data_IF_594416991705
#
_entry.id   IF_594416991705
#
_cell.length_a   1.000
_cell.length_b   1.000
_cell.length_c   1.000
_cell.angle_alpha   90.00
_cell.angle_beta   90.00
_cell.angle_gamma   90.00
#
_symmetry.space_group_name_H-M   'P 1'
#
loop_
_entity.id
_entity.type
_entity.pdbx_description
1 polymer ?
#
# COMPACT_ATOMS: atom_id res chain seq x y z
N UNK A 1 -18.34 26.61 49.88
CA UNK A 1 -17.54 26.55 48.72
C UNK A 1 -16.52 27.09 48.42
N UNK A 2 -15.62 26.36 47.73
CA UNK A 2 -14.36 26.60 47.68
C UNK A 2 -13.87 26.66 46.02
N UNK A 3 -12.53 27.48 45.54
CA UNK A 3 -12.18 27.69 44.36
C UNK A 3 -11.16 26.70 43.77
N UNK A 4 -11.76 26.08 42.66
CA UNK A 4 -10.58 24.84 42.18
C UNK A 4 -10.36 26.02 40.53
N UNK A 5 -8.68 25.78 40.88
CA UNK A 5 -8.11 26.54 39.51
C UNK A 5 -7.03 25.56 38.65
N UNK A 6 -7.54 25.73 37.42
CA UNK A 6 -6.99 24.68 36.71
C UNK A 6 -6.30 25.60 35.38
N UNK A 7 -4.89 25.06 35.45
CA UNK A 7 -3.90 25.62 34.45
C UNK A 7 -3.46 24.34 33.57
N UNK A 8 -4.45 24.84 32.05
CA UNK A 8 -3.55 24.06 30.67
C UNK A 8 -2.22 24.50 30.53
N UNK A 9 -1.46 24.09 30.56
CA UNK A 9 -0.23 24.54 30.24
C UNK A 9 -0.05 24.23 28.85
N UNK A 10 0.82 25.00 27.94
CA UNK A 10 1.10 24.87 26.46
C UNK A 10 1.21 23.99 26.24
N UNK A 11 0.76 23.41 25.28
CA UNK A 11 1.30 22.01 24.53
C UNK A 11 0.88 22.16 22.55
N UNK A 12 2.11 21.91 21.90
CA UNK A 12 1.37 21.45 20.53
C UNK A 12 0.78 20.55 19.95
N UNK A 13 0.59 19.82 20.98
CA UNK A 13 -0.28 18.40 20.92
C UNK A 13 -1.94 19.09 21.49
N UNK A 14 -2.46 19.32 20.33
CA UNK A 14 -4.23 18.86 20.52
C UNK A 14 -4.01 20.81 20.97
N UNK A 15 -3.57 21.36 20.42
CA UNK A 15 -3.49 22.84 20.34
C UNK A 15 -4.79 23.43 20.37
N UNK A 16 -5.13 22.78 19.23
CA UNK A 16 -6.28 23.68 18.62
C UNK A 16 -7.61 23.09 19.45
N UNK A 17 -8.18 22.41 20.02
CA UNK A 17 -8.36 21.57 20.87
C UNK A 17 -8.83 22.57 21.93
N UNK A 18 -10.45 22.31 22.47
CA UNK A 18 -10.47 22.94 24.19
C UNK A 18 -10.69 21.57 24.60
N UNK A 19 -10.19 21.40 26.29
CA UNK A 19 -10.44 20.23 27.30
C UNK A 19 -11.46 20.95 28.18
N UNK A 20 -12.20 19.72 27.93
CA UNK A 20 -13.59 20.12 28.87
C UNK A 20 -13.47 19.19 30.79
N UNK A 21 -13.94 19.57 30.96
CA UNK A 21 -13.72 19.94 32.79
C UNK A 21 -15.07 19.85 33.22
N UNK A 22 -14.87 18.48 33.77
CA UNK A 22 -16.18 17.83 34.12
C UNK A 22 -15.74 17.52 35.91
N UNK A 23 -16.92 17.34 36.86
CA UNK A 23 -16.89 17.28 38.37
C UNK A 23 -17.62 16.13 38.12
N UNK A 24 -17.52 14.70 39.04
CA UNK A 24 -17.78 13.67 39.53
C UNK A 24 -19.70 14.13 40.60
N UNK A 25 -20.85 13.86 40.16
CA UNK A 25 -21.99 14.51 40.67
C UNK A 25 -22.67 13.16 40.36
N UNK A 26 -23.12 12.25 41.60
CA UNK A 26 -24.45 11.47 41.45
C UNK A 26 -25.40 11.72 40.99
N UNK A 27 -26.15 12.93 41.19
CA UNK A 27 -27.66 13.76 40.51
C UNK A 27 -27.29 13.79 39.42
N UNK A 28 -26.37 14.55 38.36
CA UNK A 28 -26.19 14.29 37.35
C UNK A 28 -26.55 13.63 36.28
N UNK A 29 -27.48 13.96 35.00
CA UNK A 29 -27.56 13.12 34.16
C UNK A 29 -26.81 13.54 32.83
N UNK A 30 -26.11 14.60 33.07
CA UNK A 30 -25.47 14.99 31.82
C UNK A 30 -24.25 14.14 30.85
N UNK A 31 -23.24 13.94 31.48
CA UNK A 31 -22.29 12.94 31.47
C UNK A 31 -21.67 11.78 32.29
N UNK A 32 -21.53 10.14 31.80
CA UNK A 32 -21.30 9.22 32.36
C UNK A 32 -20.13 9.11 32.00
N UNK A 33 -18.78 9.22 32.77
CA UNK A 33 -17.05 9.03 32.12
C UNK A 33 -16.59 7.89 33.24
N UNK A 34 -16.25 6.63 32.41
CA UNK A 34 -15.69 5.22 33.22
C UNK A 34 -16.55 5.16 34.36
N UNK A 35 -18.11 4.92 33.93
CA UNK A 35 -19.01 4.61 34.91
C UNK A 35 -19.32 5.83 35.77
N UNK A 36 -18.82 6.93 35.87
CA UNK A 36 -19.28 7.42 37.31
C UNK A 36 -20.08 9.12 36.26
N UNK A 37 -21.44 9.28 37.28
CA UNK A 37 -21.79 10.58 36.85
C UNK A 37 -21.33 11.52 36.77
N UNK A 38 -20.85 12.73 35.94
CA UNK A 38 -20.60 13.89 36.13
C UNK A 38 -21.55 15.29 35.65
N UNK A 39 -21.14 16.09 35.99
CA UNK A 39 -21.54 17.54 35.15
C UNK A 39 -20.40 18.57 34.81
N UNK A 40 -20.62 19.29 34.00
CA UNK A 40 -19.55 20.15 33.14
C UNK A 40 -19.35 21.22 34.33
N UNK A 41 -18.57 21.45 34.21
CA UNK A 41 -17.64 22.90 34.74
C UNK A 41 -17.50 23.96 34.38
N UNK A 42 -16.82 23.72 33.14
CA UNK A 42 -16.81 24.62 31.58
C UNK A 42 -15.15 23.74 30.69
N UNK A 43 -14.48 24.73 30.35
CA UNK A 43 -13.58 24.27 28.89
C UNK A 43 -12.44 25.03 28.99
N UNK A 44 -11.24 24.73 28.42
CA UNK A 44 -10.04 25.11 28.72
C UNK A 44 -9.21 24.97 27.73
N UNK A 45 -8.79 26.22 27.33
CA UNK A 45 -7.84 26.51 25.36
C UNK A 45 -6.56 26.05 25.94
N UNK A 46 -5.58 26.40 24.82
CA UNK A 46 -4.34 25.74 24.88
C UNK A 46 -3.88 27.01 25.79
N UNK A 47 -3.18 26.23 27.15
CA UNK A 47 -2.27 27.83 27.74
C UNK A 47 -3.59 28.78 28.78
N UNK A 48 -4.74 28.36 28.60
CA UNK A 48 -5.65 28.94 29.68
C UNK A 48 -5.64 28.29 31.10
N UNK A 49 -5.70 29.06 32.00
CA UNK A 49 -5.62 28.96 33.61
C UNK A 49 -6.97 29.73 33.88
N UNK A 50 -8.23 28.47 34.27
CA UNK A 50 -9.51 28.81 34.41
C UNK A 50 -9.91 28.99 35.50
N UNK A 51 -10.97 29.11 37.03
CA UNK A 51 -10.98 28.99 38.16
C UNK A 51 -12.87 28.50 38.36
N UNK A 52 -12.84 27.64 38.46
CA UNK A 52 -14.44 26.87 39.11
C UNK A 52 -14.50 26.46 40.84
N UNK A 53 -16.01 27.04 40.85
CA UNK A 53 -16.46 26.90 42.05
C UNK A 53 -17.26 25.95 42.17
N UNK A 54 -16.60 25.07 43.34
CA UNK A 54 -17.01 23.48 43.81
C UNK A 54 -17.35 23.46 45.06
N UNK A 55 -17.78 22.42 45.63
CA UNK A 55 -18.05 21.98 46.76
C UNK A 55 -16.81 22.24 47.74
N UNK A 56 -16.81 21.57 49.20
CA UNK A 56 -16.13 21.51 50.06
C UNK A 56 -16.07 19.81 50.33
N UNK A 57 -16.87 19.01 49.59
CA UNK A 57 -16.93 17.64 49.68
C UNK A 57 -15.27 17.24 48.32
N UNK A 58 -15.31 16.13 48.88
CA UNK A 58 -14.05 15.12 48.08
C UNK A 58 -14.74 14.92 47.02
N UNK A 59 -14.34 14.86 45.64
CA UNK A 59 -14.97 14.58 44.63
C UNK A 59 -13.88 14.63 43.48
N UNK A 60 -13.96 13.80 42.09
CA UNK A 60 -13.56 13.36 41.08
C UNK A 60 -13.37 14.33 39.88
N UNK A 61 -12.27 15.16 39.43
CA UNK A 61 -12.20 16.24 38.45
C UNK A 61 -11.80 15.21 37.51
N UNK A 62 -12.49 15.21 36.15
CA UNK A 62 -12.16 14.71 34.72
C UNK A 62 -11.95 15.96 33.60
N UNK A 63 -10.98 15.74 32.84
CA UNK A 63 -10.33 16.44 31.67
C UNK A 63 -10.59 15.25 30.61
N UNK A 64 -11.37 15.89 29.42
CA UNK A 64 -11.47 14.86 28.43
C UNK A 64 -11.44 15.91 27.21
N UNK A 65 -11.46 15.42 25.62
CA UNK A 65 -11.24 16.31 24.82
C UNK A 65 -12.78 16.54 24.06
N UNK A 66 -13.37 15.26 23.91
CA UNK A 66 -14.88 15.05 23.60
C UNK A 66 -15.49 13.99 24.19
N UNK A 67 -16.82 14.12 23.75
CA UNK A 67 -17.75 13.26 24.36
C UNK A 67 -17.98 11.41 23.87
N UNK A 68 -16.86 11.61 22.82
CA UNK A 68 -16.56 9.88 21.75
C UNK A 68 -15.70 9.35 22.61
N UNK A 69 -14.35 10.20 22.78
CA UNK A 69 -13.81 9.63 23.17
C UNK A 69 -13.14 9.40 24.54
N UNK A 70 -14.28 9.70 25.88
CA UNK A 70 -14.33 9.91 26.97
C UNK A 70 -13.86 8.44 27.45
N UNK A 71 -13.89 7.76 26.87
CA UNK A 71 -13.89 6.11 27.44
C UNK A 71 -12.26 5.81 27.50
N UNK A 72 -11.67 6.43 26.59
CA UNK A 72 -10.06 5.57 26.48
C UNK A 72 -9.23 7.33 26.75
N UNK A 73 -9.78 8.40 25.99
CA UNK A 73 -9.22 9.48 26.58
C UNK A 73 -9.20 9.96 26.98
N UNK A 74 -9.15 10.19 28.31
CA UNK A 74 -9.65 10.76 29.65
C UNK A 74 -8.63 10.71 30.49
N UNK A 75 -8.59 11.82 31.66
CA UNK A 75 -7.95 12.14 32.41
C UNK A 75 -8.47 12.28 33.89
N UNK A 76 -8.21 12.06 35.11
CA UNK A 76 -8.63 12.80 35.95
C UNK A 76 -7.71 12.64 37.35
N UNK A 77 -8.45 13.89 38.28
CA UNK A 77 -7.87 14.40 39.32
C UNK A 77 -8.64 13.82 40.80
N UNK A 78 -8.50 12.92 41.78
CA UNK A 78 -9.11 13.35 43.04
C UNK A 78 -8.90 14.47 43.99
N UNK A 79 -9.93 15.02 44.21
CA UNK A 79 -9.95 16.30 45.00
C UNK A 79 -10.20 16.02 46.57
N UNK A 80 -9.60 16.07 47.63
CA UNK A 80 -9.91 16.13 48.84
C UNK A 80 -10.86 16.49 49.43
N UNK A 81 -11.91 16.34 50.59
CA UNK A 81 -12.59 17.37 51.26
C UNK A 81 -11.58 18.56 51.55
N UNK A 82 -12.57 19.83 51.98
CA UNK A 82 -12.07 20.48 52.68
C UNK A 82 -12.53 22.32 51.94
N UNK A 83 -11.96 23.25 52.90
CA UNK A 83 -12.10 24.47 52.75
C UNK A 83 -11.03 25.04 51.50
N UNK A 84 -10.12 25.00 51.86
CA UNK A 84 -8.70 25.13 50.59
C UNK A 84 -8.94 25.25 49.94
N UNK A 85 -8.96 26.26 48.84
CA UNK A 85 -8.66 26.46 47.33
C UNK A 85 -7.29 25.51 46.79
N UNK A 86 -7.97 24.91 45.34
CA UNK A 86 -6.83 24.32 44.97
C UNK A 86 -6.36 24.58 43.79
N UNK A 87 -5.55 24.02 42.82
CA UNK A 87 -4.22 24.38 42.38
C UNK A 87 -4.11 23.31 41.75
N UNK A 88 -4.57 23.43 40.25
CA UNK A 88 -3.94 21.83 39.38
C UNK A 88 -3.63 22.33 38.37
N UNK A 89 -2.42 21.70 37.61
CA UNK A 89 -2.34 22.00 35.70
C UNK A 89 -1.69 20.63 35.65
N UNK A 90 -1.59 21.07 33.92
CA UNK A 90 -1.37 19.73 33.04
C UNK A 90 -1.15 20.04 31.44
N UNK A 91 -1.47 19.43 31.25
CA UNK A 91 -1.40 19.40 29.36
C UNK A 91 -1.32 18.26 28.83
N UNK A 92 -1.64 18.54 27.28
CA UNK A 92 -1.80 17.17 26.39
C UNK A 92 -0.39 16.46 26.44
N UNK A 93 -0.74 15.49 26.26
CA UNK A 93 1.09 14.57 25.85
C UNK A 93 0.58 13.68 24.56
N UNK A 94 1.56 14.05 23.63
CA UNK A 94 1.80 13.05 22.54
C UNK A 94 1.97 11.03 22.54
N UNK A 95 0.43 11.00 22.49
CA UNK A 95 0.33 9.42 22.36
C UNK A 95 -0.85 9.37 21.65
N UNK A 96 -0.85 8.74 20.17
CA UNK A 96 -1.79 8.48 19.37
C UNK A 96 -2.67 7.29 19.98
N UNK A 97 -2.21 6.33 20.74
CA UNK A 97 -2.70 5.28 21.18
C UNK A 97 -3.87 6.10 22.28
N UNK A 98 -3.92 6.90 22.92
CA UNK A 98 -4.58 7.72 23.76
C UNK A 98 -5.20 8.75 23.32
N UNK A 99 -4.90 9.35 21.95
CA UNK A 99 -5.85 10.43 21.69
C UNK A 99 -5.50 11.61 21.82
N UNK A 100 -3.91 11.56 22.66
CA UNK A 100 -3.37 12.42 23.10
C UNK A 100 -3.65 13.54 24.17
N UNK A 101 -4.13 12.47 25.15
CA UNK A 101 -5.46 12.90 26.31
C UNK A 101 -3.98 13.88 27.18
N UNK A 102 -5.03 14.72 28.07
CA UNK A 102 -4.87 15.91 28.91
C UNK A 102 -4.15 15.03 30.01
N UNK A 103 -3.06 15.43 30.94
CA UNK A 103 -2.68 14.93 31.85
C UNK A 103 -2.23 15.58 33.06
N UNK A 104 -2.90 15.49 34.06
CA UNK A 104 -2.22 16.33 35.71
C UNK A 104 -1.09 16.08 35.83
N UNK A 105 -0.11 17.33 35.96
CA UNK A 105 1.07 17.25 36.56
C UNK A 105 0.73 16.54 38.10
N UNK A 106 1.55 15.86 38.51
CA UNK A 106 1.78 15.08 40.07
C UNK A 106 0.51 14.36 40.63
N UNK A 107 0.03 13.51 39.54
CA UNK A 107 -0.54 12.77 39.52
C UNK A 107 -0.58 11.37 39.41
N UNK A 108 0.30 10.57 40.48
CA UNK A 108 1.19 9.35 40.63
C UNK A 108 0.15 8.66 41.07
N UNK A 109 -1.08 8.77 41.31
CA UNK A 109 -1.97 7.52 42.08
C UNK A 109 -2.07 6.05 41.05
N UNK A 110 -2.15 4.78 41.84
CA UNK A 110 -2.38 4.00 41.06
C UNK A 110 -3.40 3.75 40.57
N UNK A 111 -4.56 4.38 40.87
CA UNK A 111 -5.83 3.96 39.71
C UNK A 111 -5.81 5.11 38.17
N UNK A 112 -5.18 6.43 38.37
CA UNK A 112 -5.05 7.33 37.35
C UNK A 112 -3.83 6.17 36.34
N UNK A 113 -3.19 6.16 37.03
CA UNK A 113 -2.05 4.83 36.26
C UNK A 113 -2.57 4.09 35.21
N UNK A 114 -3.11 3.03 36.12
CA UNK A 114 -4.09 1.93 35.78
C UNK A 114 -5.45 2.54 34.41
N UNK A 115 -5.98 4.02 34.90
CA UNK A 115 -6.57 4.35 33.67
C UNK A 115 -5.83 4.63 32.77
N UNK A 116 -5.05 5.45 32.85
CA UNK A 116 -4.39 5.77 31.45
C UNK A 116 -3.73 4.56 30.69
N UNK A 117 -3.35 3.33 31.11
CA UNK A 117 -3.04 2.05 30.41
C UNK A 117 -4.41 1.15 30.02
N UNK A 118 -5.52 1.61 30.66
CA UNK A 118 -6.58 1.05 29.84
C UNK A 118 -7.41 1.56 29.04
N UNK A 119 -6.94 3.15 28.66
CA UNK A 119 -7.42 3.85 28.12
C UNK A 119 -6.29 3.99 26.63
N UNK A 120 -5.03 3.71 26.67
CA UNK A 120 -3.78 3.50 25.96
C UNK A 120 -4.77 1.60 25.13
N UNK A 121 -4.85 0.61 25.96
CA UNK A 121 -5.24 -0.26 25.28
C UNK A 121 -6.43 -0.27 24.91
N UNK A 122 -7.74 0.58 24.89
CA UNK A 122 -8.73 0.90 24.01
C UNK A 122 -8.62 1.53 22.94
N UNK A 123 -7.39 2.55 22.84
CA UNK A 123 -7.31 3.19 21.64
C UNK A 123 -6.51 2.67 20.75
N UNK A 124 -5.22 1.74 20.88
CA UNK A 124 -5.15 0.94 19.98
C UNK A 124 -5.93 0.34 19.45
N UNK A 125 -7.16 -0.22 20.23
CA UNK A 125 -8.16 -1.41 19.58
C UNK A 125 -8.41 -0.07 18.59
N UNK A 126 -9.25 1.37 18.65
CA UNK A 126 -10.02 2.45 18.00
C UNK A 126 -9.01 2.59 17.08
N UNK A 127 -7.69 2.40 16.85
CA UNK A 127 -6.71 2.76 15.96
C UNK A 127 -6.54 2.13 14.98
N UNK A 128 -6.17 0.41 15.51
CA UNK A 128 -6.38 -0.83 14.61
C UNK A 128 -7.23 -1.06 13.29
N UNK A 129 -8.69 -0.58 14.25
CA UNK A 129 -10.13 -0.28 13.78
C UNK A 129 -10.15 0.40 12.47
N UNK A 130 -9.55 1.64 13.13
CA UNK A 130 -9.36 3.08 12.11
C UNK A 130 -8.78 2.85 10.87
N UNK A 131 -7.73 2.52 10.97
CA UNK A 131 -6.70 1.32 9.36
C UNK A 131 -7.15 0.72 9.12
N UNK A 132 -7.95 -0.15 9.40
CA UNK A 132 -8.77 -1.26 8.82
C UNK A 132 -9.67 -0.77 7.54
N UNK A 133 -10.62 -0.02 8.43
CA UNK A 133 -11.70 0.75 7.84
C UNK A 133 -10.69 1.84 6.59
N UNK A 134 -9.95 2.46 6.90
CA UNK A 134 -9.38 3.68 5.73
C UNK A 134 -8.61 2.27 4.58
N UNK A 135 -7.59 0.95 5.34
CA UNK A 135 -7.68 0.44 4.19
C UNK A 135 -8.70 0.10 3.51
N UNK A 136 -9.75 -0.48 3.83
CA UNK A 136 -10.84 -0.64 3.08
C UNK A 136 -11.62 0.11 2.19
N UNK A 137 -12.11 1.18 3.39
CA UNK A 137 -12.55 2.56 2.02
C UNK A 137 -11.57 2.52 0.79
N UNK A 138 -9.98 2.82 1.11
CA UNK A 138 -9.12 3.01 0.51
C UNK A 138 -9.17 2.20 -0.68
N UNK A 139 -8.64 0.94 -0.34
CA UNK A 139 -8.90 -0.43 -1.23
C UNK A 139 -10.31 -0.77 -2.07
N UNK A 140 -11.36 0.10 -1.46
CA UNK A 140 -12.39 -0.01 -2.69
C UNK A 140 -12.68 1.01 -3.59
N UNK A 141 -12.24 2.65 -3.00
CA UNK A 141 -12.45 3.73 -3.88
C UNK A 141 -11.50 3.45 -4.89
N UNK A 142 -9.94 2.54 -4.51
CA UNK A 142 -8.58 2.67 -5.42
C UNK A 142 -9.22 1.15 -6.11
N UNK A 143 -9.92 0.35 -6.11
CA UNK A 143 -10.44 -1.03 -7.31
C UNK A 143 -11.37 -0.72 -7.49
N UNK A 144 -12.14 0.70 -6.95
CA UNK A 144 -13.01 1.29 -8.21
C UNK A 144 -12.84 1.95 -9.40
N UNK A 145 -11.50 2.40 -9.05
CA UNK A 145 -10.79 3.87 -9.75
C UNK A 145 -9.80 3.10 -10.60
N UNK A 146 -9.20 1.74 -10.04
CA UNK A 146 -8.73 1.10 -10.75
C UNK A 146 -9.23 0.02 -12.38
N UNK A 147 -10.49 -0.26 -11.45
CA UNK A 147 -11.47 -1.63 -12.54
C UNK A 147 -11.69 -0.56 -13.65
N UNK A 148 -12.35 0.87 -13.76
CA UNK A 148 -12.64 1.56 -14.61
C UNK A 148 -11.86 2.07 -15.72
N UNK A 149 -10.49 2.57 -15.01
CA UNK A 149 -9.33 2.82 -15.48
C UNK A 149 -8.65 1.64 -16.49
N UNK A 150 -8.54 0.55 -15.67
CA UNK A 150 -7.65 -0.89 -16.58
C UNK A 150 -8.80 -1.33 -17.59
N UNK A 151 -10.16 -0.75 -17.18
CA UNK A 151 -11.05 -1.39 -18.33
C UNK A 151 -11.26 -0.21 -19.50
N UNK A 152 -10.63 0.74 -19.56
CA UNK A 152 -10.59 1.65 -20.73
C UNK A 152 -9.50 2.26 -21.16
N UNK A 153 -8.23 1.22 -20.74
CA UNK A 153 -7.43 1.28 -21.99
C UNK A 153 -7.42 0.22 -22.87
N UNK A 154 -8.30 0.93 -23.78
CA UNK A 154 -8.14 -0.23 -24.99
C UNK A 154 -6.64 -0.14 -25.42
N UNK A 155 -6.33 -1.39 -25.68
CA UNK A 155 -4.56 -1.59 -26.14
C UNK A 155 -3.99 -0.88 -27.26
N UNK A 156 -3.41 0.18 -27.37
CA UNK A 156 -2.63 0.86 -28.54
C UNK A 156 -1.42 0.87 -28.89
N UNK A 157 -1.35 0.43 -30.09
CA UNK A 157 0.22 0.29 -30.36
C UNK A 157 1.22 1.14 -30.24
N UNK A 158 2.43 0.41 -29.40
CA UNK A 158 3.68 0.92 -29.00
C UNK A 158 4.62 0.31 -29.58
N UNK A 159 5.65 1.13 -30.11
CA UNK A 159 7.24 0.94 -30.50
C UNK A 159 7.75 0.94 -29.33
N UNK A 160 8.26 -0.56 -29.48
CA UNK A 160 10.02 -0.69 -28.81
C UNK A 160 11.08 -0.77 -29.39
N UNK A 161 12.18 -0.27 -28.64
CA UNK A 161 13.97 -0.37 -29.52
C UNK A 161 14.64 -0.27 -28.36
N UNK A 162 15.17 -1.46 -28.20
CA UNK A 162 16.63 -1.49 -27.85
C UNK A 162 17.72 -2.37 -28.20
N UNK A 163 18.78 -2.43 -28.69
CA UNK A 163 20.15 -2.74 -28.93
C UNK A 163 19.79 -3.06 -30.52
N UNK A 164 19.35 -2.36 -31.08
CA UNK A 164 19.03 -1.95 -32.44
C UNK A 164 17.98 -2.91 -33.08
N UNK A 165 17.51 -3.61 -32.72
CA UNK A 165 15.78 -4.37 -32.61
C UNK A 165 14.82 -3.21 -31.85
N UNK A 166 13.54 -3.43 -33.27
CA UNK A 166 12.39 -2.84 -32.87
C UNK A 166 11.28 -3.63 -33.02
N UNK A 167 10.08 -3.53 -32.36
CA UNK A 167 8.96 -3.96 -32.40
C UNK A 167 8.03 -3.03 -32.09
N UNK A 168 6.78 -3.02 -32.24
CA UNK A 168 5.33 -2.70 -32.43
C UNK A 168 4.58 -3.64 -31.76
N UNK A 169 4.58 -3.54 -30.26
CA UNK A 169 3.75 -4.14 -29.41
C UNK A 169 2.43 -3.32 -28.60
N UNK A 170 1.90 -3.18 -27.82
CA UNK A 170 0.80 -2.64 -27.02
C UNK A 170 1.73 -1.86 -26.35
N UNK A 171 0.91 -0.85 -25.26
CA UNK A 171 1.09 -0.04 -24.38
C UNK A 171 0.95 -0.87 -23.25
N UNK A 172 0.38 -2.06 -23.13
CA UNK A 172 0.18 -2.97 -21.87
C UNK A 172 1.53 -3.70 -21.84
N UNK A 173 2.51 -3.85 -22.47
CA UNK A 173 3.54 -3.97 -22.61
C UNK A 173 4.61 -2.49 -21.47
N UNK A 174 5.73 -3.74 -20.78
CA UNK A 174 6.63 -2.66 -20.27
C UNK A 174 8.32 -3.84 -20.21
N UNK A 175 8.94 -3.04 -20.26
CA UNK A 175 10.34 -3.34 -20.60
C UNK A 175 10.42 -3.94 -19.04
N UNK A 176 11.54 -5.08 -19.17
CA UNK A 176 12.01 -6.14 -18.06
C UNK A 176 13.01 -6.45 -18.11
N UNK A 177 14.21 -6.69 -17.29
CA UNK A 177 15.88 -7.07 -17.40
C UNK A 177 15.82 -8.13 -16.47
N UNK A 178 15.78 -9.17 -17.80
CA UNK A 178 16.60 -10.06 -17.46
C UNK A 178 18.07 -10.97 -17.65
N UNK A 179 18.82 -11.32 -16.83
CA UNK A 179 20.56 -11.71 -17.16
C UNK A 179 20.54 -12.30 -18.71
N UNK A 180 19.44 -13.16 -18.72
CA UNK A 180 19.68 -14.25 -19.67
C UNK A 180 19.57 -13.56 -21.13
N UNK A 181 18.82 -12.60 -21.56
CA UNK A 181 18.33 -12.01 -22.62
C UNK A 181 18.54 -10.65 -23.07
N UNK A 182 18.56 -10.45 -24.29
CA UNK A 182 18.90 -9.14 -24.98
C UNK A 182 17.79 -8.36 -24.66
N UNK A 183 16.69 -8.62 -24.61
CA UNK A 183 15.64 -7.79 -24.40
C UNK A 183 14.35 -8.13 -23.92
N UNK A 184 13.56 -7.62 -22.71
CA UNK A 184 12.23 -8.35 -22.91
C UNK A 184 11.21 -7.28 -22.27
N UNK A 185 10.11 -7.51 -23.18
CA UNK A 185 8.84 -7.30 -22.54
C UNK A 185 7.81 -7.76 -22.08
N UNK A 186 7.49 -7.36 -20.95
CA UNK A 186 6.33 -8.25 -20.50
C UNK A 186 5.06 -7.19 -20.28
N UNK A 187 3.97 -8.10 -20.48
CA UNK A 187 2.29 -7.96 -20.04
C UNK A 187 1.93 -8.48 -19.16
N UNK A 188 0.66 -8.52 -19.10
CA UNK A 188 -0.63 -9.30 -17.81
C UNK A 188 -0.39 -10.84 -18.19
N UNK A 189 -0.47 -10.81 -19.84
CA UNK A 189 -1.05 -12.01 -20.51
C UNK A 189 0.33 -12.71 -21.40
N UNK A 190 0.93 -11.61 -21.88
CA UNK A 190 2.20 -12.20 -22.98
C UNK A 190 3.36 -11.50 -22.44
N UNK A 191 4.67 -12.16 -23.16
CA UNK A 191 5.76 -11.98 -22.73
C UNK A 191 6.53 -11.90 -24.01
N UNK A 192 7.54 -11.11 -24.45
CA UNK A 192 8.17 -11.34 -25.73
C UNK A 192 10.23 -11.14 -25.07
N UNK A 193 10.68 -12.18 -25.47
CA UNK A 193 12.08 -12.54 -25.25
C UNK A 193 12.87 -12.48 -26.57
N UNK A 194 14.17 -11.78 -26.47
CA UNK A 194 14.87 -11.53 -26.99
C UNK A 194 16.79 -11.93 -27.11
N UNK A 195 17.08 -13.18 -28.22
CA UNK A 195 18.54 -13.09 -27.69
C UNK A 195 18.96 -12.80 -28.77
N UNK A 196 20.15 -11.96 -28.76
CA UNK A 196 21.12 -12.12 -29.84
C UNK A 196 22.45 -12.81 -30.11
N UNK A 197 22.49 -13.66 -31.32
CA UNK A 197 23.69 -14.96 -30.76
C UNK A 197 24.68 -14.14 -32.01
N UNK A 198 25.60 -13.58 -31.87
CA UNK A 198 26.39 -12.72 -32.65
C UNK A 198 27.49 -13.60 -33.37
N UNK A 199 27.46 -13.92 -34.71
CA UNK A 199 28.26 -14.87 -35.61
C UNK A 199 29.74 -15.38 -35.31
N UNK A 200 30.48 -14.96 -34.05
CA UNK A 200 31.65 -15.09 -33.71
C UNK A 200 31.68 -16.21 -32.53
N UNK A 201 30.37 -16.18 -32.21
CA UNK A 201 30.04 -17.55 -31.41
C UNK A 201 30.66 -18.98 -31.58
N UNK A 202 30.50 -19.22 -33.02
CA UNK A 202 30.48 -20.58 -33.17
C UNK A 202 31.30 -20.44 -35.04
N UNK A 203 32.19 -20.91 -35.21
CA UNK A 203 32.87 -20.90 -36.43
C UNK A 203 32.23 -21.14 -37.37
N UNK A 204 32.19 -20.02 -38.60
CA UNK A 204 31.12 -20.69 -39.59
C UNK A 204 29.48 -20.43 -39.38
N UNK A 205 29.48 -19.78 -38.35
CA UNK A 205 27.77 -19.59 -37.74
C UNK A 205 27.00 -18.36 -38.76
N UNK A 206 28.10 -16.86 -39.44
CA UNK A 206 27.33 -16.29 -40.20
C UNK A 206 26.80 -17.15 -41.53
N UNK A 207 27.42 -18.47 -42.18
CA UNK A 207 27.40 -19.07 -43.21
C UNK A 207 25.63 -19.87 -43.01
N UNK A 208 25.43 -20.14 -42.09
CA UNK A 208 24.10 -20.84 -41.50
C UNK A 208 22.48 -20.02 -42.57
N UNK A 209 21.81 -20.82 -42.72
CA UNK A 209 20.32 -20.14 -43.31
C UNK A 209 19.98 -20.13 -41.98
N UNK A 210 18.66 -19.73 -42.18
CA UNK A 210 17.54 -19.64 -40.83
C UNK A 210 16.73 -20.83 -40.40
N UNK A 211 16.55 -21.86 -41.21
CA UNK A 211 16.07 -23.31 -41.42
C UNK A 211 17.38 -23.70 -40.48
N UNK A 212 18.66 -23.74 -40.82
CA UNK A 212 19.68 -24.50 -40.05
C UNK A 212 19.92 -23.92 -38.55
N UNK A 213 19.62 -22.75 -38.27
CA UNK A 213 20.02 -21.66 -37.42
C UNK A 213 18.52 -22.33 -36.33
N UNK A 214 17.49 -22.20 -36.93
CA UNK A 214 16.46 -22.55 -35.81
C UNK A 214 16.23 -24.45 -35.58
N UNK A 215 16.64 -24.92 -36.31
CA UNK A 215 16.86 -27.02 -36.41
C UNK A 215 17.86 -26.65 -35.28
N UNK A 216 19.28 -26.17 -35.16
CA UNK A 216 19.63 -25.70 -34.06
C UNK A 216 19.03 -25.64 -32.79
N UNK A 217 18.78 -24.57 -32.75
CA UNK A 217 18.09 -24.19 -31.34
C UNK A 217 16.86 -25.53 -31.01
N UNK A 218 15.90 -26.17 -32.00
CA UNK A 218 15.07 -27.08 -31.93
C UNK A 218 15.84 -27.82 -30.42
N UNK A 219 16.79 -28.54 -31.68
CA UNK A 219 17.70 -29.75 -31.56
C UNK A 219 18.41 -29.19 -29.90
N UNK A 220 19.20 -28.05 -29.81
CA UNK A 220 19.84 -27.71 -28.41
C UNK A 220 19.16 -27.75 -27.19
N UNK A 221 17.87 -27.67 -27.58
CA UNK A 221 16.94 -27.40 -26.56
C UNK A 221 16.32 -28.61 -25.54
N UNK A 222 16.43 -29.75 -26.61
CA UNK A 222 15.38 -31.06 -26.31
C UNK A 222 14.08 -30.43 -27.05
N UNK A 223 13.83 -29.58 -27.53
CA UNK A 223 12.02 -29.45 -28.22
C UNK A 223 11.94 -30.50 -29.81
N UNK A 224 12.18 -31.56 -29.70
CA UNK A 224 12.54 -32.13 -31.07
C UNK A 224 11.15 -32.72 -32.01
N UNK A 225 9.86 -32.28 -31.11
CA UNK A 225 8.67 -32.38 -31.17
C UNK A 225 8.32 -30.82 -32.12
N UNK A 226 9.26 -29.80 -31.82
CA UNK A 226 8.51 -28.40 -32.73
C UNK A 226 8.66 -28.79 -33.98
N UNK A 227 7.59 -28.34 -34.90
CA UNK A 227 7.85 -28.39 -36.71
C UNK A 227 8.66 -26.87 -36.84
N UNK A 228 9.35 -26.34 -37.78
CA UNK A 228 9.50 -25.03 -38.06
C UNK A 228 8.44 -25.23 -39.47
N UNK A 229 8.15 -23.85 -39.14
CA UNK A 229 6.96 -23.32 -40.14
C UNK A 229 7.35 -22.50 -40.64
N UNK A 230 6.89 -21.91 -41.86
CA UNK A 230 7.70 -20.74 -42.74
C UNK A 230 5.97 -20.07 -43.49
N UNK A 231 5.90 -18.73 -43.20
CA UNK A 231 4.58 -18.01 -43.99
C UNK A 231 4.99 -16.61 -43.97
N UNK A 232 4.83 -15.90 -44.43
CA UNK A 232 4.46 -14.44 -44.82
C UNK A 232 6.00 -13.70 -44.43
N UNK A 233 6.99 -14.20 -44.76
CA UNK A 233 8.34 -13.62 -44.54
C UNK A 233 8.83 -14.20 -43.15
N UNK A 234 8.28 -14.92 -42.36
CA UNK A 234 8.78 -15.26 -40.94
C UNK A 234 8.79 -16.80 -41.20
N UNK A 235 9.66 -16.99 -40.23
CA UNK A 235 10.52 -18.66 -40.09
C UNK A 235 10.08 -18.79 -38.36
N UNK A 236 9.80 -19.28 -38.35
CA UNK A 236 8.88 -19.62 -36.64
C UNK A 236 8.74 -21.07 -36.04
N UNK A 237 9.10 -21.51 -35.00
CA UNK A 237 8.55 -22.92 -34.78
C UNK A 237 7.43 -23.07 -33.38
N UNK A 238 7.21 -23.73 -32.43
CA UNK A 238 6.56 -23.34 -31.25
C UNK A 238 6.55 -24.21 -30.44
N UNK A 239 6.23 -24.67 -29.04
CA UNK A 239 6.80 -25.21 -28.02
C UNK A 239 5.60 -25.02 -26.89
N UNK A 240 5.74 -26.17 -25.69
CA UNK A 240 5.36 -25.98 -24.63
C UNK A 240 5.85 -26.06 -23.58
N UNK A 241 6.17 -25.11 -22.45
CA UNK A 241 7.22 -25.06 -21.37
C UNK A 241 6.54 -24.86 -20.03
N UNK A 242 6.50 -25.51 -18.97
CA UNK A 242 5.94 -25.51 -17.92
C UNK A 242 7.11 -24.92 -16.80
N UNK A 243 6.93 -24.40 -16.07
CA UNK A 243 7.13 -23.96 -14.59
C UNK A 243 6.60 -24.31 -13.65
N UNK A 244 6.86 -24.47 -12.05
CA UNK A 244 6.04 -24.99 -11.00
C UNK A 244 4.37 -24.82 -11.18
N UNK A 245 4.44 -24.13 -11.87
CA UNK A 245 3.02 -23.31 -11.71
C UNK A 245 2.28 -23.72 -12.78
N UNK A 246 2.67 -22.97 -13.71
CA UNK A 246 1.90 -22.63 -15.23
C UNK A 246 2.65 -23.00 -16.53
N UNK A 247 1.70 -23.39 -17.43
CA UNK A 247 2.50 -24.08 -18.66
C UNK A 247 1.96 -22.61 -19.57
N UNK A 248 3.23 -22.48 -20.30
CA UNK A 248 3.79 -21.51 -21.41
C UNK A 248 3.20 -22.14 -22.49
N UNK A 249 2.68 -21.58 -23.66
CA UNK A 249 3.16 -21.98 -24.99
C UNK A 249 3.95 -20.63 -25.28
N UNK A 250 4.91 -20.96 -26.41
CA UNK A 250 5.72 -20.21 -26.74
C UNK A 250 5.97 -20.10 -28.69
N UNK A 251 6.12 -19.43 -29.30
CA UNK A 251 6.23 -18.62 -30.75
C UNK A 251 7.52 -17.95 -30.61
N UNK A 252 8.30 -18.86 -31.30
CA UNK A 252 9.73 -18.30 -31.52
C UNK A 252 10.47 -18.32 -32.71
N UNK A 253 10.44 -17.16 -33.12
CA UNK A 253 10.54 -16.72 -34.57
C UNK A 253 12.33 -16.34 -34.58
N UNK A 254 12.62 -16.61 -35.71
CA UNK A 254 14.10 -16.70 -35.76
C UNK A 254 14.11 -15.54 -36.94
N UNK A 255 15.34 -14.48 -36.83
CA UNK A 255 16.16 -13.56 -37.76
C UNK A 255 17.30 -13.72 -37.81
N UNK A 256 17.94 -12.90 -39.40
CA UNK A 256 19.28 -13.01 -39.19
C UNK A 256 19.58 -11.39 -39.73
N UNK A 257 20.36 -11.13 -39.22
CA UNK A 257 21.22 -10.05 -39.25
C UNK A 257 22.51 -9.99 -40.20
N UNK A 258 23.25 -8.76 -40.25
CA UNK A 258 24.45 -8.84 -41.14
C UNK A 258 25.72 -8.96 -39.97
N UNK A 259 25.07 -9.30 -38.45
CA UNK A 259 26.52 -9.46 -37.57
C UNK A 259 25.82 -10.76 -36.12
N UNK A 260 24.31 -11.42 -36.60
CA UNK A 260 24.19 -12.22 -35.86
C UNK A 260 22.66 -12.78 -36.15
N UNK A 261 22.21 -14.10 -35.92
CA UNK A 261 21.04 -14.15 -35.73
C UNK A 261 20.19 -13.72 -34.13
N UNK A 262 19.15 -13.63 -34.66
CA UNK A 262 18.40 -13.34 -33.54
C UNK A 262 16.94 -14.28 -33.51
N UNK A 263 16.96 -14.67 -31.92
CA UNK A 263 15.99 -15.81 -31.70
C UNK A 263 14.80 -14.54 -31.27
N UNK A 264 13.46 -14.06 -31.48
CA UNK A 264 12.25 -13.34 -30.47
C UNK A 264 11.38 -14.78 -30.25
N UNK A 265 10.91 -15.02 -28.97
CA UNK A 265 10.39 -15.61 -28.33
C UNK A 265 8.71 -14.97 -27.93
N UNK A 266 7.45 -14.95 -28.41
CA UNK A 266 6.32 -14.83 -27.58
C UNK A 266 6.46 -15.86 -27.13
N UNK A 267 5.53 -15.86 -26.01
CA UNK A 267 5.28 -16.60 -24.29
C UNK A 267 3.54 -15.99 -23.90
N UNK A 268 2.66 -17.17 -24.02
CA UNK A 268 1.25 -16.68 -23.53
C UNK A 268 1.19 -17.74 -22.67
N UNK A 269 0.25 -17.75 -21.68
CA UNK A 269 -0.24 -19.01 -21.26
C UNK A 269 -1.09 -20.12 -22.46
N UNK A 270 -0.99 -21.62 -21.98
CA UNK A 270 -1.85 -22.03 -23.07
C UNK A 270 -3.01 -21.64 -23.21
N UNK A 271 -3.70 -21.50 -22.17
CA UNK A 271 -5.29 -21.20 -22.07
C UNK A 271 -5.53 -20.12 -23.04
N UNK A 272 -4.99 -18.93 -23.06
CA UNK A 272 -4.65 -17.48 -23.73
C UNK A 272 -4.18 -17.92 -25.34
N UNK A 273 -3.63 -19.00 -25.53
CA UNK A 273 -3.17 -19.29 -26.72
C UNK A 273 -3.85 -18.68 -27.98
N UNK A 274 -5.01 -19.47 -28.39
CA UNK A 274 -5.25 -19.18 -29.45
C UNK A 274 -6.14 -17.98 -29.56
N UNK A 275 -6.23 -16.96 -28.45
CA UNK A 275 -6.27 -15.58 -28.80
C UNK A 275 -5.48 -15.01 -29.45
N UNK A 276 -4.02 -15.05 -28.74
CA UNK A 276 -2.75 -14.81 -29.12
C UNK A 276 -2.16 -15.12 -30.00
N UNK A 277 -2.59 -15.69 -30.15
CA UNK A 277 -1.66 -16.33 -31.71
C UNK A 277 -1.52 -15.21 -33.01
N UNK A 278 -2.98 -14.92 -33.36
CA UNK A 278 -3.11 -13.95 -34.13
C UNK A 278 -2.45 -12.47 -33.81
N UNK A 279 -2.54 -12.40 -32.55
CA UNK A 279 -2.05 -10.73 -32.38
C UNK A 279 -0.48 -11.08 -32.16
N UNK A 280 0.08 -11.94 -32.21
CA UNK A 280 2.28 -12.43 -31.96
C UNK A 280 2.15 -12.66 -33.42
N UNK A 281 1.57 -13.16 -34.45
CA UNK A 281 1.89 -13.06 -35.74
C UNK A 281 2.09 -11.66 -36.11
N UNK A 282 1.15 -11.00 -35.94
CA UNK A 282 1.15 -9.54 -36.08
C UNK A 282 2.16 -8.67 -35.66
N UNK A 283 2.73 -8.78 -34.32
CA UNK A 283 4.08 -8.47 -33.51
C UNK A 283 5.07 -8.69 -34.07
N UNK A 284 5.00 -10.32 -34.71
CA UNK A 284 6.42 -10.46 -35.14
C UNK A 284 6.78 -10.11 -36.28
N UNK A 285 5.91 -9.60 -37.55
CA UNK A 285 5.58 -8.91 -38.70
C UNK A 285 6.49 -6.95 -38.34
N UNK A 286 6.22 -6.66 -37.12
CA UNK A 286 6.97 -5.22 -36.81
C UNK A 286 7.88 -5.57 -36.73
N UNK A 287 8.91 -6.61 -36.05
CA UNK A 287 9.97 -7.11 -36.11
C UNK A 287 10.97 -6.11 -36.37
N UNK A 288 12.17 -5.56 -36.50
CA UNK A 288 13.19 -5.09 -37.51
C UNK A 288 14.13 -4.67 -36.66
N UNK A 289 14.87 -4.39 -37.39
CA UNK A 289 17.05 -4.07 -37.02
C UNK A 289 17.60 -2.95 -37.92
N UNK A 290 18.14 -2.20 -37.04
CA UNK A 290 19.13 -1.28 -37.43
C UNK A 290 20.66 -1.17 -37.55
#
# INVERSE_FOLDING_TARGET
>A
MRTLTIKRKKSFVGCLGKMKVYISDSFSNELVISGIPCRKLGELKNGEEKSFEIGEEGARIFVIADKISKEYCNEFYDVPAGQENLYLSGKNEFNPASGNAFRFDNNPSTEAITNRKKGTKKGIIVLCVAVIVGFLIGFFVFSGIIYNVISSFKASPKEFSNYGMTVTLTNEFSAQEYERFTTSYVSQKAIMLSLKEEFYLMEGFENYTLEQYANLVIKNNGIDSSELKENDGLTWFEYEAENDKEKYKYFAFVYKTNDAFWLVQFATKVEDSKEYEPKIMEWAKTVSFK
#
